data_IF_624957160146
#
_entry.id   IF_624957160146
#
_cell.length_a   1.000
_cell.length_b   1.000
_cell.length_c   1.000
_cell.angle_alpha   90.00
_cell.angle_beta   90.00
_cell.angle_gamma   90.00
#
_symmetry.space_group_name_H-M   'P 1'
#
loop_
_entity.id
_entity.type
_entity.pdbx_description
1 polymer ?
#
# COMPACT_ATOMS: atom_id res chain seq x y z
N UNK A 1 -12.61 -1.80 13.91
CA UNK A 1 -11.74 -1.93 12.74
C UNK A 1 -10.86 -2.93 13.40
N UNK A 2 -10.34 -3.62 12.20
CA UNK A 2 -9.33 -4.83 12.27
C UNK A 2 -8.48 -4.23 11.84
N UNK A 3 -6.72 -4.09 12.81
CA UNK A 3 -5.80 -3.64 12.05
C UNK A 3 -5.00 -4.87 11.15
N UNK A 4 -4.86 -4.38 9.94
CA UNK A 4 -4.47 -4.93 8.82
C UNK A 4 -2.48 -5.25 9.36
N UNK A 5 -1.85 -4.35 9.86
CA UNK A 5 -0.79 -4.28 9.93
C UNK A 5 -0.23 -4.02 11.22
N UNK A 6 0.59 -3.87 12.26
CA UNK A 6 1.03 -3.53 13.72
C UNK A 6 2.79 -3.48 13.52
N UNK A 7 2.67 -1.92 14.49
CA UNK A 7 4.26 -2.30 14.02
C UNK A 7 4.50 -0.91 14.88
N UNK A 8 5.56 0.40 14.69
CA UNK A 8 6.08 1.70 15.05
C UNK A 8 6.09 2.71 14.41
N UNK A 9 5.46 3.95 14.70
CA UNK A 9 5.86 4.82 14.10
C UNK A 9 7.47 5.96 14.54
N UNK A 10 8.49 5.76 14.05
CA UNK A 10 9.63 6.50 14.50
C UNK A 10 10.00 7.81 13.77
N UNK A 11 10.98 8.96 14.49
CA UNK A 11 11.43 10.16 14.35
C UNK A 11 12.09 10.31 14.75
N UNK A 12 13.29 10.32 15.13
CA UNK A 12 14.60 10.74 15.31
C UNK A 12 14.93 9.39 16.44
N UNK A 13 14.61 9.95 17.61
CA UNK A 13 14.65 9.06 18.96
C UNK A 13 13.65 8.28 19.98
N UNK A 14 12.58 8.62 19.14
CA UNK A 14 11.07 8.84 19.11
C UNK A 14 10.62 7.26 19.22
N UNK A 15 9.86 6.38 19.64
CA UNK A 15 9.27 5.31 18.35
C UNK A 15 8.05 4.75 19.37
N UNK A 16 7.10 5.04 18.56
CA UNK A 16 5.69 4.85 18.73
C UNK A 16 4.73 4.03 18.48
N UNK A 17 4.37 3.24 19.67
CA UNK A 17 3.58 1.14 19.04
C UNK A 17 2.06 1.88 18.40
N UNK A 18 2.20 1.79 16.86
CA UNK A 18 0.64 1.80 16.33
C UNK A 18 0.01 0.76 15.27
N UNK A 19 -0.98 0.68 15.09
CA UNK A 19 -1.70 -0.16 14.11
C UNK A 19 -2.14 0.45 12.65
N UNK A 20 -2.18 -0.34 11.82
CA UNK A 20 -2.39 0.05 10.41
C UNK A 20 -4.28 -0.44 10.41
N UNK A 21 -5.17 0.53 10.91
CA UNK A 21 -6.44 -0.05 9.84
C UNK A 21 -6.58 0.71 8.54
N UNK A 22 -6.98 0.13 7.69
CA UNK A 22 -7.93 0.99 6.22
C UNK A 22 -9.08 2.01 6.84
N UNK A 23 -8.86 3.27 6.60
CA UNK A 23 -9.68 4.40 6.38
C UNK A 23 -11.39 4.36 5.80
N UNK A 24 -10.92 3.64 4.80
CA UNK A 24 -11.91 3.29 3.76
C UNK A 24 -12.64 1.89 3.53
N UNK A 25 -13.94 1.74 3.82
CA UNK A 25 -14.10 0.36 2.83
C UNK A 25 -14.17 0.04 1.51
N UNK A 26 -13.39 -1.32 1.11
CA UNK A 26 -13.29 -1.03 -0.26
C UNK A 26 -15.01 -0.92 -0.70
N UNK A 27 -15.45 -0.25 -1.70
CA UNK A 27 -16.60 -0.14 -2.21
C UNK A 27 -17.04 -1.81 -2.69
N UNK A 28 -18.05 -2.59 -2.61
CA UNK A 28 -18.27 -3.74 -3.13
C UNK A 28 -17.71 -3.99 -4.42
N UNK A 29 -17.35 -4.01 -5.42
CA UNK A 29 -16.92 -3.99 -6.82
C UNK A 29 -17.66 -6.05 -6.97
N UNK A 30 -17.79 -5.64 -8.63
CA UNK A 30 -18.04 -6.94 -8.50
C UNK A 30 -17.54 -8.46 -8.50
N UNK A 31 -16.32 -7.88 -8.40
CA UNK A 31 -15.18 -8.49 -8.20
C UNK A 31 -15.10 -9.23 -6.72
N UNK A 32 -15.82 -8.83 -5.54
CA UNK A 32 -15.99 -9.39 -4.57
C UNK A 32 -17.09 -10.59 -4.29
N UNK A 33 -17.53 -10.57 -5.65
CA UNK A 33 -18.95 -11.75 -5.48
C UNK A 33 -18.09 -12.59 -6.40
N UNK A 34 -17.71 -13.81 -5.50
CA UNK A 34 -17.07 -15.14 -5.85
C UNK A 34 -17.93 -15.68 -6.33
N UNK A 35 -17.75 -16.42 -8.04
CA UNK A 35 -18.45 -17.34 -8.45
C UNK A 35 -17.29 -18.23 -8.34
N UNK A 36 -18.48 -19.80 -8.43
CA UNK A 36 -17.70 -20.81 -8.26
C UNK A 36 -18.19 -21.13 -9.80
N UNK A 37 -17.27 -22.47 -9.86
CA UNK A 37 -17.48 -22.66 -11.75
C UNK A 37 -18.15 -24.05 -11.69
N UNK A 38 -19.46 -23.97 -12.14
CA UNK A 38 -20.20 -25.06 -11.99
C UNK A 38 -20.40 -26.60 -13.16
N UNK A 39 -20.37 -27.64 -13.62
CA UNK A 39 -20.55 -28.16 -14.27
C UNK A 39 -22.08 -27.99 -14.93
N UNK A 40 -21.73 -27.48 -16.41
CA UNK A 40 -23.28 -27.31 -16.67
C UNK A 40 -24.24 -27.89 -16.43
N UNK A 41 -24.66 -29.49 -16.64
CA UNK A 41 -25.18 -30.20 -16.64
C UNK A 41 -25.98 -30.67 -15.79
N UNK A 42 -24.63 -30.95 -14.16
CA UNK A 42 -25.31 -31.61 -13.26
C UNK A 42 -25.31 -30.30 -11.65
N UNK A 43 -24.70 -29.48 -12.51
CA UNK A 43 -24.29 -28.17 -11.60
C UNK A 43 -23.02 -28.40 -10.20
N UNK A 44 -22.56 -29.27 -10.91
CA UNK A 44 -21.30 -29.55 -9.71
C UNK A 44 -20.39 -28.69 -10.19
N UNK A 45 -19.64 -28.28 -8.79
CA UNK A 45 -18.47 -27.27 -8.63
C UNK A 45 -16.97 -28.08 -9.26
N UNK A 46 -16.47 -27.59 -10.23
CA UNK A 46 -15.30 -27.91 -11.05
C UNK A 46 -14.06 -27.84 -10.34
N UNK A 47 -13.50 -29.05 -10.24
CA UNK A 47 -12.36 -28.84 -9.91
C UNK A 47 -10.97 -28.76 -10.73
N UNK A 48 -10.16 -27.87 -10.78
CA UNK A 48 -9.15 -27.73 -11.82
C UNK A 48 -7.83 -28.36 -11.10
N UNK A 49 -7.21 -28.96 -12.44
CA UNK A 49 -6.11 -29.99 -12.08
C UNK A 49 -5.04 -29.11 -13.13
N UNK A 50 -4.06 -29.46 -12.81
CA UNK A 50 -2.34 -28.21 -13.26
C UNK A 50 -2.13 -29.80 -14.19
N UNK A 51 -1.84 -29.60 -15.40
CA UNK A 51 -1.22 -30.55 -16.20
C UNK A 51 -0.08 -30.15 -17.03
N UNK A 52 1.19 -30.34 -16.94
CA UNK A 52 2.37 -30.76 -17.63
C UNK A 52 2.43 -31.28 -19.09
N UNK A 53 1.97 -30.62 -20.16
CA UNK A 53 1.91 -30.51 -21.74
C UNK A 53 3.17 -32.06 -22.55
N UNK A 54 4.69 -31.28 -21.55
CA UNK A 54 5.79 -32.00 -22.24
C UNK A 54 5.81 -33.42 -21.24
N UNK A 55 4.94 -34.12 -20.42
CA UNK A 55 5.13 -35.25 -19.49
C UNK A 55 3.97 -35.48 -19.42
N UNK A 56 3.16 -35.10 -20.37
CA UNK A 56 1.47 -35.61 -20.50
C UNK A 56 1.20 -36.10 -19.03
N UNK A 57 0.80 -35.19 -17.85
CA UNK A 57 0.29 -36.23 -16.76
C UNK A 57 0.36 -34.58 -15.79
N UNK A 58 -0.91 -34.94 -14.70
CA UNK A 58 -0.91 -34.07 -13.88
C UNK A 58 -0.10 -33.70 -12.63
N UNK A 59 0.72 -32.83 -12.72
CA UNK A 59 1.46 -32.28 -11.50
C UNK A 59 0.72 -31.54 -10.34
N UNK A 60 1.59 -31.95 -9.20
CA UNK A 60 1.00 -31.42 -7.64
C UNK A 60 2.02 -30.32 -7.49
N UNK A 61 0.92 -29.41 -6.41
CA UNK A 61 1.71 -28.08 -6.49
C UNK A 61 3.03 -28.02 -6.04
N UNK A 62 3.87 -28.99 -5.10
CA UNK A 62 5.22 -29.08 -4.83
C UNK A 62 6.20 -29.67 -5.88
N UNK A 63 5.80 -29.57 -7.40
CA UNK A 63 6.45 -29.86 -8.81
C UNK A 63 6.43 -28.62 -9.51
N UNK A 64 5.59 -27.59 -8.42
CA UNK A 64 5.18 -26.55 -9.18
C UNK A 64 6.13 -25.28 -8.89
N UNK A 65 7.00 -24.52 -10.07
CA UNK A 65 8.05 -23.99 -9.09
C UNK A 65 7.47 -22.41 -10.40
N UNK A 66 7.88 -21.29 -9.57
CA UNK A 66 7.41 -19.95 -9.96
C UNK A 66 9.62 -19.23 -11.29
N UNK A 67 8.44 -19.18 -12.24
CA UNK A 67 9.39 -18.52 -13.20
C UNK A 67 9.25 -17.61 -13.88
N UNK A 68 10.52 -16.50 -13.83
CA UNK A 68 10.75 -15.22 -14.48
C UNK A 68 10.93 -15.50 -15.30
N UNK A 69 10.44 -14.72 -16.66
CA UNK A 69 10.63 -14.66 -18.24
C UNK A 69 11.95 -13.40 -18.24
N UNK A 70 12.68 -14.21 -18.54
CA UNK A 70 14.31 -13.12 -18.80
C UNK A 70 14.60 -12.91 -20.49
N UNK A 71 14.13 -13.37 -21.10
CA UNK A 71 14.34 -13.40 -22.84
C UNK A 71 12.78 -14.34 -23.05
N UNK A 72 12.41 -14.40 -24.30
CA UNK A 72 11.33 -14.77 -25.09
C UNK A 72 11.43 -16.16 -24.96
N UNK A 73 11.02 -16.88 -24.10
CA UNK A 73 10.72 -18.48 -23.93
C UNK A 73 11.90 -18.70 -22.97
N UNK A 74 12.61 -17.84 -22.20
CA UNK A 74 13.99 -18.45 -21.40
C UNK A 74 13.42 -17.91 -19.60
N UNK A 75 13.24 -19.09 -18.60
CA UNK A 75 12.57 -18.71 -17.46
C UNK A 75 13.98 -18.92 -16.50
N UNK A 76 14.08 -17.98 -15.60
CA UNK A 76 14.95 -18.36 -14.35
C UNK A 76 13.88 -19.02 -13.35
N UNK A 77 13.76 -19.73 -12.52
CA UNK A 77 13.34 -20.71 -11.39
C UNK A 77 13.48 -19.71 -10.66
N UNK A 78 12.70 -19.13 -9.99
CA UNK A 78 12.79 -18.25 -8.95
C UNK A 78 11.78 -18.82 -6.89
N UNK A 79 12.81 -19.19 -6.71
CA UNK A 79 12.87 -19.88 -5.18
C UNK A 79 11.67 -18.87 -4.08
N UNK A 80 11.03 -20.09 -3.02
CA UNK A 80 10.82 -19.22 -1.82
C UNK A 80 11.42 -17.67 -1.43
N UNK A 81 12.61 -18.69 -1.17
CA UNK A 81 13.79 -18.38 -0.85
C UNK A 81 14.59 -17.04 -1.04
N UNK A 82 14.16 -17.10 -2.38
CA UNK A 82 15.06 -15.93 -3.00
C UNK A 82 14.24 -14.56 -2.94
N UNK A 83 13.04 -14.99 -3.32
CA UNK A 83 11.69 -13.66 -2.73
C UNK A 83 11.70 -13.34 -1.24
N UNK A 84 11.86 -14.23 -0.19
CA UNK A 84 12.29 -13.88 0.62
C UNK A 84 13.78 -13.50 1.33
N UNK A 85 14.75 -13.98 0.78
CA UNK A 85 15.91 -12.92 1.22
C UNK A 85 15.97 -11.48 0.33
N UNK A 86 15.02 -11.05 -0.70
CA UNK A 86 14.82 -9.95 -1.26
C UNK A 86 13.91 -8.87 -0.05
N UNK A 87 12.96 -9.63 -0.03
CA UNK A 87 12.17 -9.29 1.60
C UNK A 87 12.78 -9.16 2.30
N UNK A 88 13.41 -9.89 3.44
CA UNK A 88 14.35 -9.67 4.59
C UNK A 88 14.87 -8.74 4.41
N UNK A 89 15.84 -7.63 3.58
CA UNK A 89 16.29 -6.14 3.79
C UNK A 89 15.68 -5.68 4.10
N UNK A 90 14.61 -5.48 4.61
CA UNK A 90 13.40 -4.35 4.98
C UNK A 90 12.40 -4.52 5.88
N UNK A 91 12.89 -5.12 6.60
CA UNK A 91 11.90 -5.97 7.64
C UNK A 91 11.14 -5.07 8.74
N UNK A 92 11.81 -3.86 8.97
CA UNK A 92 11.23 -2.95 9.38
C UNK A 92 10.41 -2.98 9.63
N UNK A 93 9.05 -3.39 10.86
CA UNK A 93 7.98 -3.10 10.69
C UNK A 93 7.83 -1.32 11.30
N UNK A 94 8.19 -0.40 10.82
CA UNK A 94 8.24 0.88 11.21
C UNK A 94 8.09 1.87 10.19
N UNK A 95 6.99 2.51 10.23
CA UNK A 95 6.49 4.42 9.80
C UNK A 95 8.15 5.31 10.20
N UNK A 96 9.01 5.28 9.19
CA UNK A 96 9.91 6.39 9.12
C UNK A 96 9.74 7.82 9.24
N UNK A 97 9.20 8.55 9.99
CA UNK A 97 8.86 10.07 9.95
C UNK A 97 10.63 10.57 9.69
N UNK A 98 10.65 11.29 8.16
CA UNK A 98 11.77 12.43 7.74
C UNK A 98 11.74 13.70 7.83
N UNK A 99 10.14 14.49 8.08
CA UNK A 99 10.16 15.53 7.90
C UNK A 99 8.92 16.45 8.25
N UNK A 100 8.75 17.05 9.11
CA UNK A 100 7.66 17.69 9.33
C UNK A 100 7.31 19.06 8.00
N UNK A 101 6.09 18.88 7.86
CA UNK A 101 5.84 20.16 6.65
C UNK A 101 4.05 20.83 6.78
N UNK A 102 3.90 22.11 6.24
CA UNK A 102 2.54 22.54 6.32
C UNK A 102 1.69 21.28 6.38
N UNK A 103 0.36 21.11 6.68
CA UNK A 103 -0.43 20.46 6.27
C UNK A 103 -1.28 20.26 4.82
N UNK A 104 -1.00 21.32 4.08
CA UNK A 104 -1.45 21.29 2.57
C UNK A 104 -0.18 21.64 1.64
N UNK A 105 0.74 21.07 1.82
CA UNK A 105 1.99 21.27 0.92
C UNK A 105 2.45 19.83 0.27
N UNK A 106 1.52 19.07 0.40
CA UNK A 106 1.29 17.62 -0.67
C UNK A 106 -0.16 18.15 -1.20
N UNK A 107 -0.07 17.87 -2.53
CA UNK A 107 -0.80 18.13 -3.43
C UNK A 107 -1.46 16.92 -3.60
N UNK A 108 -2.91 16.71 -3.67
CA UNK A 108 -4.06 15.85 -3.44
C UNK A 108 -3.65 15.04 -4.52
N UNK A 109 -3.26 15.18 -5.56
CA UNK A 109 -2.58 14.31 -6.75
C UNK A 109 -1.63 13.04 -6.21
N UNK A 110 -1.66 12.91 -5.60
CA UNK A 110 -0.08 12.03 -5.00
C UNK A 110 -0.98 11.24 -3.71
N UNK A 111 -1.95 11.25 -3.43
CA UNK A 111 -2.58 10.34 -2.74
C UNK A 111 -3.43 9.30 -3.12
N UNK A 112 -3.18 7.78 -2.44
CA UNK A 112 -3.55 6.73 -3.20
C UNK A 112 -4.17 6.06 -1.80
N UNK A 113 -3.66 5.63 -0.46
CA UNK A 113 -4.78 5.02 0.02
C UNK A 113 -4.79 5.44 1.65
N UNK A 114 -6.26 5.94 1.96
CA UNK A 114 -6.14 6.45 3.31
C UNK A 114 -6.29 5.31 4.18
N UNK A 115 -5.44 5.09 6.01
CA UNK A 115 -5.25 4.45 7.12
C UNK A 115 -5.52 5.63 7.89
N UNK A 116 -6.35 4.83 9.20
CA UNK A 116 -6.30 5.24 10.28
C UNK A 116 -5.14 4.61 11.42
N UNK A 117 -4.06 5.60 12.05
CA UNK A 117 -3.05 5.16 12.87
C UNK A 117 -3.75 4.54 14.01
N UNK A 118 -3.92 3.02 14.50
CA UNK A 118 -4.63 2.95 16.07
C UNK A 118 -3.59 2.65 17.06
N UNK A 119 -3.51 3.35 18.17
CA UNK A 119 -2.25 3.47 19.04
C UNK A 119 -2.83 2.31 19.60
N UNK A 120 -1.93 2.20 20.29
CA UNK A 120 -1.63 0.84 21.29
C UNK A 120 -2.72 1.01 22.49
N UNK A 121 -2.87 -0.67 23.05
CA UNK A 121 -4.35 -0.61 23.91
C UNK A 121 -3.85 0.08 25.04
N UNK A 122 -2.05 -0.50 25.74
CA UNK A 122 -1.76 -0.18 27.01
C UNK A 122 -1.31 1.62 27.30
N UNK A 123 -2.28 2.10 28.58
CA UNK A 123 -2.35 3.58 28.76
C UNK A 123 -1.10 4.41 28.57
N UNK A 124 0.04 3.59 29.11
CA UNK A 124 1.59 4.39 29.02
C UNK A 124 1.95 4.54 27.50
N UNK A 125 1.77 3.46 26.20
CA UNK A 125 2.15 3.85 25.30
C UNK A 125 1.07 4.49 24.39
N UNK A 126 0.27 4.90 25.27
CA UNK A 126 -0.93 6.04 24.20
C UNK A 126 -0.03 7.27 24.55
N UNK A 127 0.22 7.27 25.47
CA UNK A 127 0.90 8.63 25.78
C UNK A 127 1.26 9.58 24.99
N UNK A 128 2.93 8.65 24.16
CA UNK A 128 3.65 9.58 22.82
C UNK A 128 2.77 9.61 21.54
N UNK A 129 1.61 8.49 21.27
CA UNK A 129 0.74 8.95 20.48
C UNK A 129 -0.40 10.34 20.29
N UNK A 130 -1.18 10.38 21.57
CA UNK A 130 -1.61 11.74 22.35
C UNK A 130 -0.76 13.09 21.88
N UNK A 131 0.40 12.69 22.57
CA UNK A 131 1.12 13.82 22.54
C UNK A 131 1.79 14.68 21.00
N UNK A 132 1.95 13.30 20.25
CA UNK A 132 1.82 13.58 18.72
C UNK A 132 1.08 14.13 17.72
N UNK A 133 -0.17 14.03 18.51
CA UNK A 133 -1.77 13.98 17.91
C UNK A 133 -1.84 15.34 17.92
N UNK A 134 -1.86 15.63 19.38
CA UNK A 134 -2.15 17.35 19.65
C UNK A 134 -1.10 18.07 19.14
N UNK A 135 0.56 17.85 19.12
CA UNK A 135 1.09 18.81 18.49
C UNK A 135 1.00 19.36 17.49
N UNK A 136 0.78 17.87 16.47
CA UNK A 136 0.66 18.09 15.06
C UNK A 136 -0.53 19.10 14.85
N UNK A 137 -1.85 18.75 15.41
CA UNK A 137 -2.87 19.29 15.79
C UNK A 137 -2.72 20.86 15.89
N UNK A 138 -2.04 21.19 16.77
CA UNK A 138 -1.67 22.81 17.04
C UNK A 138 -0.53 23.79 16.18
N UNK A 139 0.46 23.05 15.42
CA UNK A 139 1.09 23.57 14.98
C UNK A 139 0.55 23.47 13.06
N UNK A 140 -0.30 22.48 12.80
CA UNK A 140 -0.74 22.47 11.24
C UNK A 140 -0.19 21.52 10.53
N UNK A 141 0.82 20.55 11.16
CA UNK A 141 1.77 20.01 10.37
C UNK A 141 1.13 18.70 10.21
N UNK A 142 1.73 18.37 9.23
CA UNK A 142 1.86 16.83 8.48
C UNK A 142 3.08 16.04 8.48
N UNK A 143 3.33 14.81 9.12
CA UNK A 143 4.32 14.51 9.14
C UNK A 143 4.83 13.41 8.01
N UNK A 144 6.11 14.04 6.72
CA UNK A 144 6.69 12.85 5.93
C UNK A 144 7.44 11.97 5.95
N UNK A 145 7.06 10.77 5.52
CA UNK A 145 7.97 9.50 6.11
C UNK A 145 7.64 8.14 4.56
N UNK A 146 8.22 7.37 5.30
CA UNK A 146 7.92 6.00 4.02
C UNK A 146 8.01 4.49 5.32
N UNK A 147 7.77 3.62 4.75
CA UNK A 147 7.14 2.34 5.71
C UNK A 147 7.54 1.15 4.36
N UNK A 148 7.90 -0.04 4.99
CA UNK A 148 7.32 -1.18 3.91
C UNK A 148 6.32 -1.80 4.86
N UNK A 149 5.63 -1.91 3.64
CA UNK A 149 4.11 -3.01 3.17
C UNK A 149 4.46 -3.86 2.65
N UNK A 150 4.46 -5.07 2.70
CA UNK A 150 4.26 -6.60 1.54
C UNK A 150 5.07 -6.20 0.92
N UNK A 151 6.64 -5.99 1.30
CA UNK A 151 7.33 -6.42 0.54
C UNK A 151 7.74 -5.05 -0.08
N UNK A 152 6.98 -3.84 -0.34
CA UNK A 152 7.58 -2.70 -0.88
C UNK A 152 7.58 -1.37 -0.12
N UNK A 153 8.78 -0.26 -0.35
CA UNK A 153 8.65 0.61 0.36
C UNK A 153 7.64 1.49 -0.40
N UNK A 154 6.86 2.51 0.47
CA UNK A 154 5.88 3.30 0.22
C UNK A 154 6.08 4.92 0.67
N UNK A 155 5.84 5.81 0.24
CA UNK A 155 5.64 7.31 1.17
C UNK A 155 4.68 7.31 1.41
N UNK A 156 4.75 7.95 2.69
CA UNK A 156 3.54 8.18 3.33
C UNK A 156 3.30 9.73 3.90
N UNK A 157 2.53 10.43 3.73
CA UNK A 157 1.78 11.52 5.36
C UNK A 157 1.34 11.04 6.28
N UNK A 158 1.69 11.17 7.35
CA UNK A 158 1.16 11.45 8.77
C UNK A 158 0.58 12.36 9.13
N UNK A 159 -0.54 12.95 9.38
CA UNK A 159 -1.23 13.74 9.82
C UNK A 159 -2.47 13.79 10.85
N UNK A 160 -2.40 15.09 12.07
CA UNK A 160 -3.60 14.80 12.70
C UNK A 160 -5.54 14.46 11.60
N UNK A 161 -5.93 14.05 12.13
CA UNK A 161 -7.68 13.84 11.60
C UNK A 161 -8.35 13.63 12.55
N UNK A 162 -9.09 14.78 13.18
CA UNK A 162 -9.91 14.40 14.45
C UNK A 162 -9.20 14.16 15.51
N UNK A 163 -9.55 13.13 16.03
CA UNK A 163 -9.04 12.23 17.47
C UNK A 163 -8.24 11.24 16.97
N UNK A 164 -7.67 11.59 15.52
CA UNK A 164 -6.84 10.35 15.49
C UNK A 164 -5.36 10.47 14.63
N UNK A 165 -4.69 10.12 14.49
CA UNK A 165 -3.56 10.38 13.52
C UNK A 165 -4.01 9.24 12.28
N UNK A 166 -3.85 10.10 11.37
CA UNK A 166 -3.79 9.07 9.77
C UNK A 166 -2.74 8.97 8.93
N UNK A 167 -2.79 7.84 8.05
CA UNK A 167 -1.63 7.66 7.48
C UNK A 167 -2.52 7.88 5.70
N UNK A 168 -1.83 8.83 4.93
CA UNK A 168 -1.98 8.85 3.78
C UNK A 168 -0.91 7.81 2.48
N UNK A 169 -0.92 6.97 2.01
CA UNK A 169 0.11 6.09 1.38
C UNK A 169 0.34 7.58 -0.49
N UNK A 170 1.15 7.99 -0.51
CA UNK A 170 1.73 8.74 -1.50
C UNK A 170 2.04 7.84 -3.14
N UNK A 171 1.62 8.27 -4.29
CA UNK A 171 2.87 8.19 -5.55
C UNK A 171 3.73 8.61 -5.30
N UNK A 172 4.93 8.26 -6.07
CA UNK A 172 6.41 8.82 -6.39
C UNK A 172 5.81 9.68 -7.56
N UNK A 173 6.91 10.70 -7.48
CA UNK A 173 7.07 11.32 -8.90
C UNK A 173 6.57 11.38 -10.49
N UNK A 174 7.19 9.80 -10.01
CA UNK A 174 7.50 9.28 -11.38
C UNK A 174 5.54 9.01 -11.98
N UNK A 175 4.81 8.38 -10.49
CA UNK A 175 4.22 7.46 -11.36
C UNK A 175 2.65 8.50 -11.34
N UNK A 176 3.09 10.21 -11.72
CA UNK A 176 1.76 11.44 -11.55
C UNK A 176 2.14 11.57 -12.55
N UNK A 177 1.05 11.47 -13.85
CA UNK A 177 1.31 11.92 -15.21
C UNK A 177 1.40 13.25 -15.28
N UNK A 178 2.48 14.28 -16.18
CA UNK A 178 2.49 15.03 -16.39
C UNK A 178 1.73 15.73 -16.93
N UNK A 179 1.20 17.28 -17.20
CA UNK A 179 0.37 18.21 -17.68
C UNK A 179 0.67 18.93 -18.98
N UNK A 180 1.79 18.74 -19.23
CA UNK A 180 2.40 19.27 -20.26
C UNK A 180 1.98 19.56 -21.51
N UNK A 181 1.16 18.30 -22.00
CA UNK A 181 0.09 18.32 -23.44
C UNK A 181 -1.06 19.50 -23.40
N UNK A 182 -1.47 19.33 -21.73
CA UNK A 182 -2.77 20.17 -21.17
C UNK A 182 -2.21 21.61 -20.98
N UNK A 183 -1.03 21.64 -20.59
CA UNK A 183 -0.42 23.34 -20.35
C UNK A 183 -0.48 23.81 -21.62
N UNK A 184 0.34 23.55 -22.93
CA UNK A 184 0.50 23.59 -24.54
C UNK A 184 -1.06 24.03 -24.64
N UNK A 185 -2.11 22.91 -24.82
CA UNK A 185 -3.22 23.34 -25.25
C UNK A 185 -3.89 24.32 -24.57
N UNK A 186 -4.07 25.18 -23.74
CA UNK A 186 -4.67 26.07 -22.77
C UNK A 186 -3.76 27.59 -23.18
N UNK A 187 -2.11 27.36 -23.00
CA UNK A 187 -2.13 28.42 -23.46
C UNK A 187 -2.14 28.71 -24.77
N UNK A 188 -2.18 27.71 -25.84
CA UNK A 188 -2.94 28.33 -27.12
C UNK A 188 -4.21 29.14 -27.51
N UNK A 189 -5.02 28.82 -26.45
CA UNK A 189 -6.46 29.15 -26.36
C UNK A 189 -6.91 30.40 -25.63
N UNK A 190 -6.63 31.49 -26.72
CA UNK A 190 -6.83 32.93 -25.80
C UNK A 190 -8.82 32.98 -25.39
N UNK A 191 -8.63 33.39 -24.58
CA UNK A 191 -10.59 34.03 -24.09
C UNK A 191 -10.25 34.90 -25.44
N UNK A 192 -11.99 35.25 -25.43
CA UNK A 192 -12.44 36.44 -26.03
C UNK A 192 -12.87 36.83 -25.24
N UNK A 193 -12.38 38.17 -24.77
CA UNK A 193 -13.01 39.41 -23.43
C UNK A 193 -15.16 39.20 -23.96
N UNK A 194 -15.41 39.25 -22.81
CA UNK A 194 -16.82 39.43 -22.47
C UNK A 194 -17.20 40.60 -21.91
#
# INVERSE_FOLDING_TARGET
MRTSWNGSLSFGLVSIPVGLAPATKPAARQSDVSFRLLHRECATPIKQKRWCPTHDREVTQDEIVRGFEVAKGQFVIVEDADLEAIERSDDSRSIEIRSFVPGDAVDPIYFDRHYNLVPASGEAQRRPYVLLLEAMRQTETAALGRFVRAGRESLCLVRARGDALSLETLFVAEDVYSQAEIAEAVEETKLKDT
#
